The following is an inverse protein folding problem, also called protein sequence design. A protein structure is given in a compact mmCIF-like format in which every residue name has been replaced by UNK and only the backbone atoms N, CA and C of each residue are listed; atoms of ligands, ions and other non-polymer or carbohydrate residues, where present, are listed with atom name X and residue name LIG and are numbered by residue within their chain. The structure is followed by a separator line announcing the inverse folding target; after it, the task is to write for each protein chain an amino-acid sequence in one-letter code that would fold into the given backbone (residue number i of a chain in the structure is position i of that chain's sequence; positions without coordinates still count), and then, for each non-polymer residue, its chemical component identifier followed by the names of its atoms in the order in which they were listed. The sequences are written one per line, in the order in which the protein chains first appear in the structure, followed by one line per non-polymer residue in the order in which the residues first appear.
data_IF_452727700284
#
_entry.id   IF_452727700284
#
_cell.length_a   1.000
_cell.length_b   1.000
_cell.length_c   1.000
_cell.angle_alpha   90.00
_cell.angle_beta   90.00
_cell.angle_gamma   90.00
#
_symmetry.space_group_name_H-M   'P 1'
#
loop_
_entity.id
_entity.type
_entity.pdbx_description
1 polymer ?
#
# COMPACT_ATOMS: atom_id res chain seq x y z
N UNK A 1 -9.82 -4.04 6.77
CA UNK A 1 -8.67 -2.79 7.35
C UNK A 1 -8.44 -2.31 5.80
N UNK A 2 -7.83 -0.89 5.69
CA UNK A 2 -7.65 -0.23 4.52
C UNK A 2 -6.54 0.86 4.95
N UNK A 3 -5.18 0.21 4.39
CA UNK A 3 -3.98 1.13 4.07
C UNK A 3 -3.62 1.95 2.70
N UNK A 4 -3.69 3.30 3.54
CA UNK A 4 -3.04 4.44 1.97
C UNK A 4 -2.14 4.33 1.76
N UNK A 5 -1.96 4.78 0.90
CA UNK A 5 -0.53 5.36 0.40
C UNK A 5 -0.11 6.49 1.67
N UNK A 6 1.90 6.75 1.10
CA UNK A 6 2.51 7.56 1.87
C UNK A 6 4.05 7.85 1.69
N UNK A 7 4.15 6.66 0.67
CA UNK A 7 5.55 6.92 0.71
C UNK A 7 6.04 6.29 1.59
N UNK A 8 7.87 5.74 2.34
CA UNK A 8 8.84 5.58 3.14
C UNK A 8 8.02 6.43 4.29
N UNK A 9 8.24 7.40 4.51
CA UNK A 9 7.79 7.75 5.82
C UNK A 9 5.90 7.28 6.40
N UNK A 10 5.48 7.54 5.22
CA UNK A 10 3.89 7.02 5.52
C UNK A 10 3.38 5.57 5.98
N UNK A 11 4.35 5.07 5.12
CA UNK A 11 5.00 3.25 5.98
C UNK A 11 5.20 3.11 7.23
N UNK A 12 6.23 3.86 7.48
CA UNK A 12 6.80 4.29 9.02
C UNK A 12 5.56 4.42 9.58
N UNK A 13 4.66 5.43 9.19
CA UNK A 13 3.65 6.20 10.23
C UNK A 13 2.20 4.66 10.15
N UNK A 14 2.28 4.17 9.21
CA UNK A 14 1.36 3.00 9.28
C UNK A 14 1.58 1.91 10.46
N UNK A 15 2.59 1.59 9.96
CA UNK A 15 3.61 0.50 11.11
C UNK A 15 2.88 0.78 12.90
N UNK A 16 3.17 2.02 12.85
CA UNK A 16 3.09 2.65 14.01
C UNK A 16 1.28 2.66 14.66
N UNK A 17 0.46 3.17 13.65
CA UNK A 17 -1.05 3.20 13.50
C UNK A 17 -1.03 1.68 13.31
N UNK A 18 -0.89 0.66 13.01
CA UNK A 18 -1.11 -0.58 13.31
C UNK A 18 -0.81 -1.14 14.63
N UNK A 19 0.21 -0.55 15.12
CA UNK A 19 0.48 -1.23 16.32
C UNK A 19 -0.49 -0.52 17.74
N UNK A 20 -0.35 0.65 17.27
CA UNK A 20 -1.81 1.30 18.15
C UNK A 20 -3.22 0.65 18.09
N UNK A 21 -3.19 0.44 16.82
CA UNK A 21 -4.66 -0.28 16.47
C UNK A 21 -4.80 -1.87 17.14
N UNK A 22 -3.66 -2.59 16.82
CA UNK A 22 -3.46 -3.60 17.69
C UNK A 22 -4.32 -3.84 18.85
N UNK A 23 -3.30 -2.70 19.84
CA UNK A 23 -3.04 -2.64 21.41
C UNK A 23 -4.87 -2.25 21.36
N UNK A 24 -5.34 -0.91 20.57
CA UNK A 24 -6.67 -0.56 21.60
C UNK A 24 -7.98 -1.16 21.53
N UNK A 25 -8.10 -1.79 19.96
CA UNK A 25 -8.62 -2.80 19.61
C UNK A 25 -8.88 -4.29 19.77
N UNK A 26 -7.72 -4.75 20.09
CA UNK A 26 -7.36 -5.73 20.74
C UNK A 26 -7.26 -7.55 19.88
N UNK A 27 -7.31 -7.26 18.33
CA UNK A 27 -6.88 -7.81 17.66
C UNK A 27 -6.21 -8.03 16.57
N UNK A 28 -5.48 -8.99 16.17
CA UNK A 28 -4.28 -9.11 15.42
C UNK A 28 -5.09 -8.58 13.81
N UNK A 29 -4.18 -7.77 12.93
CA UNK A 29 -4.59 -7.59 12.18
C UNK A 29 -4.44 -8.05 10.65
N UNK A 30 -3.48 -9.88 11.24
CA UNK A 30 -3.50 -10.09 9.83
C UNK A 30 -5.21 -11.19 9.84
N UNK A 31 -6.07 -10.94 11.13
CA UNK A 31 -6.94 -12.17 11.23
C UNK A 31 -8.22 -11.76 10.56
N UNK A 32 -8.00 -10.35 10.04
CA UNK A 32 -8.83 -9.78 9.71
C UNK A 32 -9.65 -10.22 8.33
N UNK A 33 -10.85 -10.11 7.77
CA UNK A 33 -11.77 -10.47 6.46
C UNK A 33 -10.95 -9.88 5.06
N UNK A 34 -10.59 -8.54 5.44
CA UNK A 34 -10.04 -8.15 3.97
C UNK A 34 -9.34 -7.53 4.35
N UNK A 35 -8.09 -6.99 3.53
CA UNK A 35 -7.12 -6.30 3.18
C UNK A 35 -6.72 -5.35 1.90
N UNK A 36 -6.84 -3.97 2.03
CA UNK A 36 -6.92 -3.44 0.92
C UNK A 36 -5.85 -2.10 0.86
N UNK A 37 -4.60 -2.17 0.34
CA UNK A 37 -3.47 -1.63 0.03
C UNK A 37 -3.24 -0.75 -1.27
N UNK A 38 -2.97 0.61 -0.99
CA UNK A 38 -2.51 1.75 -1.58
C UNK A 38 -1.35 1.97 -1.62
N UNK A 39 -0.44 2.09 -2.97
CA UNK A 39 1.69 2.15 -2.46
C UNK A 39 2.05 1.74 -1.50
N UNK A 40 2.42 2.78 -0.08
CA UNK A 40 3.04 2.09 0.89
C UNK A 40 2.20 0.89 1.62
N UNK A 41 1.19 1.60 1.69
CA UNK A 41 -0.14 0.78 2.17
C UNK A 41 -0.19 -0.42 1.91
N UNK A 42 0.13 -0.77 0.17
CA UNK A 42 0.13 -2.31 -0.14
C UNK A 42 1.25 -3.17 0.11
N UNK A 43 3.12 -2.55 0.42
CA UNK A 43 3.51 -3.23 0.99
C UNK A 43 3.19 -3.49 2.16
N UNK A 44 2.59 -2.83 3.04
CA UNK A 44 1.92 -3.77 4.66
C UNK A 44 1.13 -4.77 4.20
N UNK A 45 0.56 -4.06 3.27
CA UNK A 45 -0.70 -5.35 3.06
C UNK A 45 0.14 -6.58 2.66
N UNK A 46 0.94 -6.57 1.79
CA UNK A 46 1.86 -7.89 1.67
C UNK A 46 1.82 -8.52 2.80
N UNK A 47 3.02 -7.87 3.18
CA UNK A 47 3.70 -8.24 4.55
C UNK A 47 2.60 -9.12 5.26
N UNK A 48 1.55 -8.28 6.13
CA UNK A 48 0.53 -9.21 6.91
C UNK A 48 -0.47 -10.21 6.37
N UNK A 49 -0.28 -10.00 5.05
CA UNK A 49 -1.14 -11.14 4.28
C UNK A 49 0.12 -12.47 4.16
N UNK A 50 0.98 -12.27 3.69
CA UNK A 50 2.28 -12.96 3.68
C UNK A 50 2.49 -13.72 5.54
N UNK A 51 1.76 -13.12 6.27
CA UNK A 51 1.56 -13.81 7.84
C UNK A 51 3.01 -13.00 8.69
N UNK A 52 3.57 -12.01 8.06
CA UNK A 52 3.92 -11.01 9.18
C UNK A 52 3.46 -9.86 9.82
N UNK A 53 3.72 -10.43 11.13
CA UNK A 53 3.22 -9.31 12.68
C UNK A 53 3.39 -7.76 12.01
N UNK A 54 1.98 -7.21 13.17
CA UNK A 54 2.78 -6.02 13.16
C UNK A 54 4.03 -5.49 13.91
N UNK A 55 4.08 -5.98 14.69
CA UNK A 55 5.63 -6.58 15.64
C UNK A 55 6.61 -6.54 15.23
N UNK A 56 6.84 -7.85 14.25
CA UNK A 56 7.75 -8.23 13.30
C UNK A 56 8.24 -6.74 12.22
N UNK A 57 7.31 -5.91 11.95
CA UNK A 57 7.20 -5.25 11.28
C UNK A 57 8.00 -3.82 11.38
N UNK A 58 7.82 -3.52 13.10
CA UNK A 58 8.20 -2.52 13.88
C UNK A 58 9.54 -2.99 14.18
N UNK A 59 9.99 -4.14 14.71
CA UNK A 59 11.14 -4.17 14.95
C UNK A 59 12.15 -4.45 13.83
N UNK A 60 11.69 -5.14 12.37
CA UNK A 60 12.59 -4.85 11.29
C UNK A 60 13.07 -3.12 11.00
N UNK A 61 11.73 -2.11 11.23
CA UNK A 61 11.91 -0.95 10.49
C UNK A 61 12.66 -0.30 12.51
N UNK A 62 12.92 -0.57 13.09
CA UNK A 62 13.85 -0.14 14.40
C UNK A 62 14.92 -0.48 13.73
N UNK A 63 15.55 -1.63 13.25
CA UNK A 63 16.74 -2.37 12.57
C UNK A 63 17.19 -2.92 14.06
N UNK A 64 16.54 -3.65 15.05
CA UNK A 64 16.50 -4.58 15.75
C UNK A 64 15.68 -6.31 15.64
N UNK A 65 15.52 -6.65 14.54
CA UNK A 65 14.96 -7.72 14.43
C UNK A 65 15.38 -9.14 15.50
N UNK A 66 14.13 -9.84 15.92
CA UNK A 66 14.04 -10.72 16.69
C UNK A 66 14.61 -12.38 16.13
N UNK A 67 15.05 -12.87 16.66
CA UNK A 67 15.72 -14.50 16.25
C UNK A 67 14.53 -14.65 16.05
N UNK A 68 13.28 -14.73 15.60
CA UNK A 68 12.59 -15.36 14.94
C UNK A 68 11.84 -14.43 13.40
N UNK A 69 12.38 -13.85 13.38
CA UNK A 69 11.82 -12.68 12.26
C UNK A 69 11.96 -13.64 11.10
N UNK A 70 11.56 -12.80 9.94
CA UNK A 70 12.06 -13.25 9.03
C UNK A 70 13.55 -12.59 7.79
N UNK A 71 14.77 -13.31 7.47
CA UNK A 71 15.47 -12.52 7.37
C UNK A 71 15.41 -11.96 6.13
N UNK A 72 15.07 -10.40 6.23
CA UNK A 72 14.73 -9.11 5.42
C UNK A 72 15.77 -8.51 5.09
N UNK A 73 16.54 -8.44 4.17
CA UNK A 73 17.70 -7.50 3.59
C UNK A 73 17.13 -6.59 2.94
N UNK A 74 16.34 -5.92 3.23
CA UNK A 74 15.52 -4.60 2.90
C UNK A 74 16.68 -3.32 3.71
N UNK A 75 17.49 -2.75 3.39
CA UNK A 75 17.55 -1.62 3.83
C UNK A 75 17.52 0.27 3.29
N UNK A 76 16.59 0.45 4.57
CA UNK A 76 15.70 1.57 4.00
C UNK A 76 16.65 2.81 3.61
N UNK A 77 17.81 2.68 3.89
CA UNK A 77 18.70 4.53 3.63
C UNK A 77 18.80 3.98 2.07
N UNK A 78 19.35 2.95 2.00
CA UNK A 78 19.79 2.29 0.78
C UNK A 78 18.62 2.14 -0.69
N UNK A 79 17.57 1.01 -0.21
CA UNK A 79 17.00 0.92 -1.28
C UNK A 79 15.04 1.31 -1.09
N UNK A 80 15.36 2.45 -0.18
CA UNK A 80 13.43 3.17 -0.49
C UNK A 80 13.89 4.68 -1.66
N UNK A 81 15.06 4.62 -2.79
CA UNK A 81 15.65 5.12 -3.22
C UNK A 81 15.61 6.75 -2.42
N UNK A 82 16.57 7.56 -2.98
CA UNK A 82 16.60 9.00 -2.72
C UNK A 82 15.73 9.56 -2.19
N UNK A 83 15.86 10.71 -1.20
CA UNK A 83 14.80 11.71 -0.55
C UNK A 83 14.64 12.48 -2.06
N UNK A 84 15.47 12.31 -2.87
CA UNK A 84 14.94 13.29 -3.96
C UNK A 84 14.79 12.42 -5.85
N UNK A 85 13.63 12.47 -6.75
CA UNK A 85 13.88 11.74 -7.75
C UNK A 85 14.77 11.74 -8.58
N UNK A 86 15.37 10.70 -9.18
CA UNK A 86 16.77 10.94 -9.98
C UNK A 86 15.97 11.95 -11.17
N UNK A 87 16.83 12.66 -12.17
CA UNK A 87 16.43 13.41 -12.93
C UNK A 87 15.65 12.92 -13.89
N UNK A 88 14.12 12.93 -14.26
CA UNK A 88 13.49 12.54 -15.17
C UNK A 88 13.85 12.31 -16.39
N UNK A 89 13.27 11.64 -17.03
CA UNK A 89 13.19 11.72 -18.78
C UNK A 89 12.19 12.87 -19.19
N UNK A 90 12.80 13.66 -20.28
CA UNK A 90 12.28 14.91 -20.77
C UNK A 90 11.36 14.31 -21.91
N UNK A 91 10.40 13.61 -21.87
CA UNK A 91 9.34 12.51 -22.81
C UNK A 91 8.33 12.98 -21.23
N UNK A 92 6.76 13.17 -22.14
CA UNK A 92 5.48 12.72 -20.98
C UNK A 92 5.71 11.19 -21.33
N UNK A 93 5.21 10.71 -19.73
CA UNK A 93 4.96 9.48 -19.35
C UNK A 93 3.69 8.74 -20.42
N UNK A 94 2.62 9.36 -20.38
CA UNK A 94 1.79 8.51 -21.04
C UNK A 94 0.85 9.49 -22.17
N UNK A 95 1.26 9.68 -23.19
CA UNK A 95 0.82 10.55 -24.53
C UNK A 95 -0.58 9.90 -24.97
N UNK A 96 -0.89 9.04 -25.00
CA UNK A 96 -2.00 7.96 -24.62
C UNK A 96 -3.31 8.69 -23.58
N UNK A 97 -2.55 8.75 -22.55
CA UNK A 97 -3.90 8.98 -21.55
C UNK A 97 -3.74 10.78 -21.55
N UNK A 98 -2.99 11.36 -22.13
CA UNK A 98 -2.96 12.91 -22.49
C UNK A 98 -4.43 13.12 -23.57
N UNK A 99 -4.08 12.19 -24.80
CA UNK A 99 -5.29 12.00 -25.54
C UNK A 99 -6.42 11.72 -25.34
N UNK A 100 -6.91 10.64 -24.65
CA UNK A 100 -7.58 9.99 -23.79
C UNK A 100 -8.62 11.15 -22.58
N UNK A 101 -7.85 11.99 -21.88
CA UNK A 101 -8.21 13.17 -20.96
C UNK A 101 -8.58 14.02 -21.89
N UNK A 102 -8.34 14.44 -22.75
CA UNK A 102 -9.11 15.45 -23.76
C UNK A 102 -9.95 14.87 -24.80
N UNK A 103 -10.06 13.85 -24.99
CA UNK A 103 -11.44 12.92 -25.62
C UNK A 103 -12.66 12.62 -24.81
N UNK A 104 -12.32 12.23 -23.54
CA UNK A 104 -13.04 11.85 -22.53
C UNK A 104 -12.94 12.93 -21.42
N UNK A 105 -12.96 13.97 -21.14
CA UNK A 105 -12.23 15.09 -19.64
C UNK A 105 -13.33 14.65 -18.58
N UNK A 106 -14.68 13.43 -18.53
CA UNK A 106 -15.35 13.24 -17.49
C UNK A 106 -14.93 11.87 -17.11
N UNK A 107 -14.05 11.20 -17.86
CA UNK A 107 -13.81 9.97 -17.56
C UNK A 107 -12.82 9.62 -16.95
N UNK A 108 -12.04 10.70 -17.27
CA UNK A 108 -10.47 10.39 -16.86
C UNK A 108 -10.16 11.40 -15.70
N UNK A 109 -9.67 11.61 -14.37
CA UNK A 109 -9.70 12.27 -13.20
C UNK A 109 -8.82 13.42 -13.84
N UNK A 110 -9.04 14.57 -13.62
CA UNK A 110 -7.74 15.49 -14.05
C UNK A 110 -6.04 14.99 -13.20
N UNK A 111 -6.50 14.21 -12.04
CA UNK A 111 -4.78 13.94 -11.51
C UNK A 111 -4.50 13.01 -12.07
N UNK A 112 -5.24 12.33 -12.76
CA UNK A 112 -4.83 11.08 -13.54
C UNK A 112 -4.01 11.77 -14.95
N UNK A 113 -4.55 12.71 -15.05
CA UNK A 113 -4.35 13.01 -16.46
C UNK A 113 -2.58 13.92 -15.98
N UNK A 114 -2.97 14.65 -15.16
CA UNK A 114 -1.58 15.11 -14.80
C UNK A 114 0.02 14.37 -13.89
N UNK A 115 -0.83 12.83 -14.32
CA UNK A 115 0.17 11.75 -13.93
C UNK A 115 0.72 11.18 -15.31
N UNK A 116 0.18 11.17 -16.23
CA UNK A 116 0.47 11.21 -18.11
C UNK A 116 1.26 12.15 -18.51
N UNK A 117 1.23 13.37 -18.11
CA UNK A 117 2.58 14.64 -18.12
C UNK A 117 3.14 14.73 -17.80
N UNK A 118 3.24 14.03 -16.36
CA UNK A 118 4.79 13.96 -15.56
C UNK A 118 5.57 13.02 -16.91
N UNK A 119 7.05 13.39 -16.48
CA UNK A 119 7.92 12.44 -16.84
C UNK A 119 7.99 11.76 -16.71
N UNK A 120 8.59 10.30 -17.17
CA UNK A 120 8.70 8.92 -16.51
C UNK A 120 10.09 9.34 -15.70
N UNK A 121 9.84 8.47 -14.19
CA UNK A 121 10.96 8.29 -13.63
C UNK A 121 11.93 7.51 -14.38
N UNK A 122 13.15 7.56 -13.32
CA UNK A 122 14.25 6.37 -13.43
C UNK A 122 14.67 5.80 -12.29
N UNK A 123 13.98 5.70 -11.16
CA UNK A 123 14.37 4.99 -10.00
C UNK A 123 13.85 3.44 -10.42
N UNK A 124 14.16 2.37 -9.06
CA UNK A 124 14.16 1.68 -8.99
C UNK A 124 12.95 0.57 -7.94
N UNK A 125 12.09 -0.41 -8.44
CA UNK A 125 11.32 -0.66 -7.18
C UNK A 125 11.88 -2.26 -7.17
N UNK A 126 12.80 -2.62 -7.48
CA UNK A 126 13.56 -4.17 -7.50
C UNK A 126 13.97 -4.22 -6.12
N UNK A 127 13.94 -3.47 -5.48
CA UNK A 127 13.87 -3.44 -4.05
C UNK A 127 12.71 -4.16 -3.20
N UNK A 128 11.92 -3.17 -3.41
CA UNK A 128 10.58 -3.44 -3.10
C UNK A 128 9.74 -4.94 -3.60
N UNK A 129 10.32 -5.18 -4.60
CA UNK A 129 9.58 -6.62 -4.98
C UNK A 129 10.39 -7.76 -4.31
N UNK A 130 12.02 -7.49 -4.21
CA UNK A 130 12.86 -8.71 -3.62
C UNK A 130 12.16 -8.71 -1.96
N UNK A 131 11.90 -7.86 -1.60
CA UNK A 131 11.39 -7.29 -0.66
C UNK A 131 10.03 -8.70 0.14
N UNK A 132 8.99 -8.31 -0.95
CA UNK A 132 8.00 -9.04 -0.92
C UNK A 132 7.95 -10.40 -1.38
N UNK A 133 9.38 -10.51 -2.51
CA UNK A 133 9.62 -11.77 -3.07
C UNK A 133 9.77 -12.64 -1.61
N UNK A 134 10.65 -12.28 -0.86
CA UNK A 134 11.59 -13.09 0.45
C UNK A 134 10.71 -13.42 1.40
N UNK A 135 9.84 -12.24 1.54
CA UNK A 135 8.51 -12.77 2.70
C UNK A 135 8.18 -13.78 2.12
N UNK A 136 7.53 -13.49 0.86
CA UNK A 136 6.49 -14.64 0.67
C UNK A 136 7.14 -16.00 0.63
N UNK A 137 8.26 -16.12 0.23
CA UNK A 137 9.26 -17.32 0.32
C UNK A 137 9.46 -17.99 1.76
N UNK A 138 9.90 -17.02 2.68
CA UNK A 138 10.37 -17.12 4.13
C UNK A 138 9.04 -17.50 4.76
N UNK A 139 7.72 -17.59 3.83
CA UNK A 139 6.44 -17.84 4.89
C UNK A 139 5.64 -18.90 3.89
N UNK A 140 6.60 -19.68 3.07
CA UNK A 140 6.20 -20.83 1.88
C UNK A 140 5.19 -20.24 1.10
N UNK A 141 5.10 -19.49 0.70
CA UNK A 141 4.18 -18.50 -0.15
C UNK A 141 4.98 -18.50 -1.44
N UNK A 142 6.55 -19.35 -1.59
CA UNK A 142 7.10 -18.89 -3.12
C UNK A 142 6.95 -20.09 -3.74
N UNK A 143 7.21 -19.76 -5.09
CA UNK A 143 6.92 -20.87 -6.21
C UNK A 143 7.71 -22.52 -5.78
N UNK A 144 8.49 -22.31 -4.94
CA UNK A 144 9.14 -23.88 -4.80
C UNK A 144 8.45 -24.56 -3.33
N UNK A 145 7.23 -24.26 -3.12
CA UNK A 145 6.85 -25.01 -1.67
C UNK A 145 5.96 -25.99 -2.30
N UNK A 146 5.63 -26.23 -4.04
CA UNK A 146 5.26 -27.22 -4.29
C UNK A 146 5.85 -28.61 -4.20
N UNK A 147 6.08 -29.20 -2.74
CA UNK A 147 6.64 -30.45 -2.56
C UNK A 147 6.03 -31.31 -3.42
N UNK A 148 6.60 -31.91 -3.99
CA UNK A 148 5.76 -33.27 -4.45
C UNK A 148 5.77 -34.59 -3.59
N UNK A 149 4.94 -34.85 -3.48
CA UNK A 149 4.06 -36.04 -2.17
C UNK A 149 4.46 -37.24 -3.36
N UNK A 150 5.63 -38.03 -3.16
CA UNK A 150 5.50 -39.43 -3.94
C UNK A 150 7.02 -38.94 -4.58
N UNK A 151 7.82 -40.18 -4.48
CA UNK A 151 9.27 -40.77 -4.25
C UNK A 151 9.17 -41.14 -5.83
N UNK A 152 10.63 -41.31 -6.00
CA UNK A 152 11.18 -41.61 -7.83
C UNK A 152 12.68 -41.15 -7.57
N UNK A 153 13.70 -42.20 -8.03
CA UNK A 153 15.02 -41.49 -7.70
C UNK A 153 15.34 -41.63 -8.84
N UNK A 154 16.51 -40.78 -8.85
CA UNK A 154 17.93 -40.68 -9.55
C UNK A 154 18.01 -40.34 -11.14
N UNK A 155 18.69 -39.61 -11.60
CA UNK A 155 18.94 -39.32 -12.97
C UNK A 155 20.48 -38.01 -12.96
N UNK A 156 21.63 -38.51 -12.88
CA UNK A 156 23.11 -37.68 -13.02
C UNK A 156 23.05 -37.35 -14.90
N UNK A 157 23.08 -36.07 -14.83
CA UNK A 157 23.65 -35.65 -16.49
C UNK A 157 24.33 -34.34 -16.63
N UNK A 158 25.64 -34.38 -16.47
CA UNK A 158 26.79 -33.59 -17.61
C UNK A 158 26.29 -31.86 -17.57
N UNK A 159 27.62 -31.72 -17.14
CA UNK A 159 27.94 -29.96 -18.00
C UNK A 159 28.14 -29.60 -19.19
N UNK A 160 27.41 -28.56 -19.35
CA UNK A 160 27.76 -28.13 -20.99
C UNK A 160 27.65 -26.29 -21.01
N UNK A 161 29.19 -25.97 -20.45
CA UNK A 161 29.48 -25.00 -20.51
C UNK A 161 29.18 -23.79 -22.24
N UNK A 162 28.19 -22.55 -22.22
CA UNK A 162 28.09 -21.54 -23.31
C UNK A 162 28.16 -20.16 -22.56
N UNK A 163 28.30 -19.03 -22.89
CA UNK A 163 29.25 -18.03 -22.89
C UNK A 163 27.55 -17.15 -23.19
N UNK A 164 26.93 -16.58 -22.30
CA UNK A 164 25.87 -15.95 -22.27
C UNK A 164 25.58 -14.24 -22.95
N UNK A 165 25.47 -13.94 -23.54
CA UNK A 165 25.10 -12.54 -23.86
C UNK A 165 24.38 -11.97 -22.84
N UNK A 166 24.64 -10.73 -22.14
CA UNK A 166 23.50 -10.30 -21.03
C UNK A 166 22.72 -9.02 -21.73
N UNK A 167 21.51 -10.08 -21.97
CA UNK A 167 20.03 -10.18 -22.34
C UNK A 167 19.15 -9.92 -21.02
N UNK A 168 18.60 -8.95 -20.77
CA UNK A 168 17.79 -8.90 -19.47
C UNK A 168 16.29 -10.02 -19.75
N UNK A 169 17.35 -10.80 -19.03
CA UNK A 169 16.06 -12.32 -18.35
C UNK A 169 14.81 -11.74 -17.98
N UNK A 170 13.86 -11.76 -18.88
CA UNK A 170 12.71 -12.55 -18.29
C UNK A 170 13.04 -13.67 -17.07
N UNK A 171 12.65 -13.15 -15.57
CA UNK A 171 12.85 -13.93 -14.14
C UNK A 171 11.54 -14.97 -14.68
N UNK A 172 11.78 -16.08 -15.09
CA UNK A 172 10.68 -16.98 -15.17
C UNK A 172 9.48 -17.17 -14.14
N UNK A 173 8.22 -16.20 -14.72
CA UNK A 173 7.14 -16.43 -13.57
C UNK A 173 7.23 -17.89 -12.33
N UNK A 174 7.69 -17.84 -11.33
CA UNK A 174 7.19 -18.37 -10.51
C UNK A 174 5.95 -17.74 -9.72
N UNK A 175 4.70 -18.46 -9.96
CA UNK A 175 3.24 -17.74 -9.56
C UNK A 175 3.71 -17.99 -8.01
N UNK A 176 3.78 -16.42 -7.48
CA UNK A 176 3.68 -16.14 -5.75
C UNK A 176 2.29 -16.08 -5.28
N UNK A 177 1.85 -17.44 -4.48
CA UNK A 177 0.85 -17.50 -4.80
C UNK A 177 0.10 -16.45 -3.90
N UNK A 178 -1.30 -15.90 -3.97
CA UNK A 178 -1.55 -14.87 -2.86
C UNK A 178 -2.03 -16.09 -1.54
N UNK A 179 -2.17 -15.21 -0.48
CA UNK A 179 -2.56 -15.82 0.52
C UNK A 179 -4.22 -15.84 0.19
N UNK A 180 -4.90 -17.14 1.41
CA UNK A 180 -5.98 -17.17 0.58
C UNK A 180 -6.73 -16.29 2.23
N UNK A 181 -6.43 -15.72 3.25
CA UNK A 181 -6.47 -14.87 3.85
C UNK A 181 -5.45 -14.44 5.27
N UNK A 182 -5.26 -12.90 5.12
CA UNK A 182 -6.72 -12.16 4.63
C UNK A 182 -6.45 -12.41 3.35
N UNK A 183 -7.94 -12.09 2.75
CA UNK A 183 -8.27 -11.61 1.48
C UNK A 183 -7.59 -10.22 0.92
N UNK A 184 -6.68 -10.05 0.31
CA UNK A 184 -6.25 -9.16 0.11
C UNK A 184 -6.17 -8.29 -1.40
N UNK A 185 -6.48 -7.33 -1.44
CA UNK A 185 -6.88 -6.24 -2.31
C UNK A 185 -5.57 -4.90 -2.57
N UNK A 186 -5.03 -4.93 -4.00
CA UNK A 186 -3.60 -4.32 -3.80
C UNK A 186 -4.53 -2.96 -5.28
N UNK A 187 -3.89 -1.53 -4.92
CA UNK A 187 -4.66 -0.97 -5.53
C UNK A 187 -3.84 -0.43 -6.87
N UNK A 188 -3.75 -0.31 -7.76
CA UNK A 188 -2.65 0.46 -8.95
C UNK A 188 -3.99 1.05 -9.62
N UNK A 189 -3.01 1.71 -10.96
CA UNK A 189 -3.69 2.82 -11.75
C UNK A 189 -3.37 2.28 -13.24
N UNK A 190 -4.29 1.27 -14.14
CA UNK A 190 -4.01 1.35 -15.91
C UNK A 190 -3.52 2.59 -15.60
N UNK A 191 -2.34 2.56 -16.53
CA UNK A 191 -1.58 3.95 -17.18
C UNK A 191 -2.18 4.15 -18.62
N UNK A 192 -3.03 3.52 -19.08
CA UNK A 192 -3.42 3.60 -20.83
C UNK A 192 -4.89 4.04 -20.65
N UNK A 193 -6.03 3.59 -19.61
CA UNK A 193 -7.01 4.13 -19.13
C UNK A 193 -7.07 4.99 -18.31
N UNK A 194 -6.17 5.03 -17.36
CA UNK A 194 -6.57 6.18 -16.20
C UNK A 194 -7.47 5.31 -15.03
N UNK A 195 -7.66 4.48 -15.30
CA UNK A 195 -8.59 3.81 -14.16
C UNK A 195 -8.06 2.66 -13.40
N UNK A 196 -8.22 3.19 -11.76
CA UNK A 196 -8.72 1.80 -11.04
C UNK A 196 -8.57 0.39 -11.12
N UNK A 197 -7.37 -0.59 -11.17
CA UNK A 197 -7.16 -1.94 -10.89
C UNK A 197 -6.84 -2.58 -9.44
N UNK A 198 -8.09 -3.45 -9.16
CA UNK A 198 -7.52 -3.72 -7.75
C UNK A 198 -7.13 -5.24 -7.90
N UNK A 199 -5.82 -5.42 -7.83
CA UNK A 199 -5.11 -6.91 -8.06
C UNK A 199 -5.66 -7.61 -6.60
N UNK A 200 -5.71 -9.00 -7.17
CA UNK A 200 -6.32 -9.66 -5.87
C UNK A 200 -8.19 -10.09 -6.00
N UNK A 201 -8.54 -8.77 -6.73
CA UNK A 201 -9.58 -8.79 -6.95
C UNK A 201 -10.37 -8.72 -8.32
N UNK A 202 -9.75 -8.14 -8.97
CA UNK A 202 -9.88 -8.25 -10.52
C UNK A 202 -9.56 -8.52 -11.82
N UNK A 203 -7.74 -8.69 -11.06
CA UNK A 203 -6.96 -9.57 -11.71
C UNK A 203 -5.87 -9.90 -10.47
N UNK A 204 -5.83 -11.28 -10.81
CA UNK A 204 -3.91 -11.55 -9.90
C UNK A 204 -2.96 -11.86 -11.04
N UNK A 205 -1.95 -11.50 -10.43
CA UNK A 205 -0.75 -11.47 -10.74
C UNK A 205 0.22 -11.83 -9.81
N UNK A 206 1.83 -12.19 -9.93
CA UNK A 206 2.58 -12.31 -8.91
C UNK A 206 2.14 -11.34 -8.09
N UNK A 207 2.20 -11.70 -6.32
CA UNK A 207 2.06 -10.36 -5.48
C UNK A 207 2.68 -9.40 -5.36
N UNK A 208 4.25 -9.71 -5.47
CA UNK A 208 5.66 -8.48 -5.73
C UNK A 208 4.99 -7.74 -7.05
N UNK A 209 4.68 -8.31 -8.02
CA UNK A 209 4.37 -7.22 -8.89
C UNK A 209 3.17 -6.52 -8.61
N UNK A 210 2.05 -6.65 -8.37
CA UNK A 210 0.99 -6.04 -7.92
C UNK A 210 1.42 -4.82 -7.09
N UNK A 211 2.37 -5.16 -5.96
CA UNK A 211 2.95 -4.38 -5.21
C UNK A 211 4.06 -3.14 -5.90
N UNK A 212 4.48 -3.61 -6.66
CA UNK A 212 5.40 -2.79 -7.73
C UNK A 212 4.55 -1.96 -8.33
N UNK A 213 3.74 -2.49 -8.95
CA UNK A 213 2.74 -1.46 -10.04
C UNK A 213 1.88 -0.82 -8.97
N UNK A 214 1.45 -0.80 -7.65
CA UNK A 214 1.24 0.00 -6.50
C UNK A 214 2.05 1.11 -6.70
N UNK A 215 3.19 0.87 -6.01
CA UNK A 215 4.09 1.83 -6.12
C UNK A 215 5.12 2.69 -6.78
N UNK A 216 4.75 2.57 -7.91
CA UNK A 216 5.07 3.33 -9.34
C UNK A 216 4.39 4.82 -9.59
N UNK A 217 5.10 5.13 -8.51
CA UNK A 217 4.98 6.79 -8.21
C UNK A 217 5.35 7.42 -9.51
N UNK A 218 4.40 8.21 -10.40
CA UNK A 218 4.57 9.34 -11.36
C UNK A 218 5.94 10.21 -11.44
N UNK A 219 6.50 10.05 -12.06
CA UNK A 219 8.14 10.56 -11.89
C UNK A 219 9.22 10.55 -11.55
N UNK A 220 8.50 9.13 -10.16
CA UNK A 220 10.11 9.31 -9.64
C UNK A 220 10.19 7.82 -9.92
N UNK A 221 9.02 6.71 -11.04
CA UNK A 221 9.65 5.27 -10.99
C UNK A 221 9.10 5.40 -12.38
N UNK A 222 9.46 4.56 -13.22
CA UNK A 222 8.59 3.87 -14.30
C UNK A 222 7.63 2.89 -14.48
N UNK A 223 6.51 3.11 -15.32
CA UNK A 223 5.13 2.45 -15.14
C UNK A 223 5.78 1.17 -14.78
N UNK A 224 4.96 0.26 -13.74
CA UNK A 224 5.69 -1.10 -13.97
C UNK A 224 4.54 -1.65 -14.88
N UNK A 225 5.04 -2.61 -15.91
CA UNK A 225 4.93 -3.23 -17.03
C UNK A 225 4.49 -4.78 -16.42
N UNK A 226 3.09 -5.08 -16.78
CA UNK A 226 2.56 -6.36 -16.63
C UNK A 226 2.03 -7.09 -17.33
N UNK A 227 2.28 -7.95 -17.87
CA UNK A 227 1.83 -8.83 -19.30
C UNK A 227 1.32 -7.81 -20.37
N UNK A 228 2.28 -6.71 -20.30
CA UNK A 228 2.25 -5.61 -21.80
C UNK A 228 1.90 -4.73 -21.42
N UNK A 229 1.40 -4.24 -20.32
CA UNK A 229 0.29 -3.40 -19.42
C UNK A 229 0.81 -2.28 -19.06
N UNK A 230 1.07 -1.55 -18.74
CA UNK A 230 1.60 -0.53 -17.81
C UNK A 230 0.90 0.05 -17.10
N UNK A 231 1.07 -0.09 -15.33
CA UNK A 231 0.60 0.35 -14.32
C UNK A 231 1.50 1.45 -13.64
N UNK A 232 0.48 2.51 -12.96
CA UNK A 232 1.34 3.85 -11.84
C UNK A 232 1.06 3.59 -11.05
N UNK A 233 1.28 4.09 -9.41
CA UNK A 233 0.42 3.90 -8.39
C UNK A 233 -0.77 4.59 -8.23
N UNK A 234 -1.65 3.92 -7.27
CA UNK A 234 -2.77 3.44 -6.64
C UNK A 234 -3.35 4.67 -6.27
N UNK A 235 -2.41 5.44 -5.45
CA UNK A 235 -2.73 6.71 -5.35
C UNK A 235 -3.11 8.14 -6.76
N UNK A 236 -2.74 7.79 -7.86
CA UNK A 236 -3.29 8.43 -8.74
C UNK A 236 -4.38 8.74 -9.12
N UNK A 237 -5.14 7.36 -8.42
CA UNK A 237 -6.69 7.63 -8.33
C UNK A 237 -7.48 7.89 -7.11
N UNK A 238 -6.51 7.21 -5.88
CA UNK A 238 -7.50 7.51 -4.94
C UNK A 238 -6.14 6.66 -3.69
N UNK A 239 -5.92 7.78 -2.63
CA UNK A 239 -4.96 7.79 -1.70
C UNK A 239 -5.31 6.48 -0.56
N UNK A 240 -6.64 6.22 -0.36
CA UNK A 240 -6.64 5.03 0.10
C UNK A 240 -7.84 3.95 -0.20
N UNK A 241 -8.27 4.14 -1.32
CA UNK A 241 -9.51 3.35 -2.06
C UNK A 241 -10.37 2.49 -1.29
N UNK A 242 -10.64 3.81 -0.44
CA UNK A 242 -11.95 3.65 0.36
C UNK A 242 -13.41 2.89 -0.23
N UNK A 243 -13.54 3.83 -1.43
CA UNK A 243 -14.98 3.36 -2.06
C UNK A 243 -15.05 2.17 -2.60
N UNK A 244 -14.16 1.15 -2.48
CA UNK A 244 -14.31 0.28 -3.00
C UNK A 244 -14.84 -0.84 -2.25
N UNK A 245 -15.01 -0.44 -1.01
CA UNK A 245 -15.78 -1.20 0.14
C UNK A 245 -17.40 -0.95 -0.30
N UNK A 246 -18.36 -0.21 -0.71
CA UNK A 246 -19.22 0.37 -1.32
C UNK A 246 -19.65 -1.10 -1.52
N UNK A 247 -20.95 -1.54 -0.92
CA UNK A 247 -21.92 -2.55 -1.40
C UNK A 247 -20.91 -4.02 -1.08
N UNK A 248 -20.12 -4.23 -0.37
CA UNK A 248 -20.15 -5.13 0.69
C UNK A 248 -20.40 -5.40 2.21
N UNK A 249 -20.77 -6.82 2.79
CA UNK A 249 -21.50 -6.96 3.69
C UNK A 249 -19.76 -6.71 4.71
N UNK A 250 -19.99 -5.85 4.93
CA UNK A 250 -18.72 -5.50 6.59
C UNK A 250 -19.38 -4.74 7.83
N UNK A 251 -19.27 -5.72 8.44
CA UNK A 251 -19.40 -5.03 9.97
C UNK A 251 -18.73 -3.53 10.44
N UNK A 252 -17.26 -3.96 10.27
CA UNK A 252 -16.40 -2.70 10.80
C UNK A 252 -15.21 -2.06 10.11
N UNK A 253 -14.53 -1.12 9.48
CA UNK A 253 -13.45 -0.86 8.44
C UNK A 253 -12.58 0.31 9.44
N UNK A 254 -11.63 0.14 9.04
CA UNK A 254 -10.52 0.40 9.28
C UNK A 254 -9.88 1.09 8.53
N UNK A 255 -9.61 2.52 8.59
CA UNK A 255 -8.92 3.46 7.43
C UNK A 255 -7.54 4.00 8.20
N UNK A 256 -6.81 3.67 7.68
CA UNK A 256 -5.14 3.99 8.28
C UNK A 256 -4.73 5.22 7.18
N UNK A 257 -5.33 6.00 7.14
CA UNK A 257 -4.75 7.10 5.82
C UNK A 257 -3.63 7.86 6.26
N UNK A 258 -2.28 8.16 5.60
CA UNK A 258 -0.79 8.88 6.56
C UNK A 258 -1.31 9.97 5.26
N UNK A 259 -1.90 9.54 4.05
CA UNK A 259 -1.87 11.37 3.28
C UNK A 259 -2.51 12.50 3.78
N UNK A 260 -3.75 11.50 4.55
CA UNK A 260 -4.87 12.52 4.91
C UNK A 260 -4.45 12.87 6.51
N UNK A 261 -5.37 14.36 6.52
CA UNK A 261 -5.15 14.70 7.82
C UNK A 261 -6.21 15.35 8.88
N UNK A 262 -7.42 15.22 9.27
CA UNK A 262 -8.30 15.69 9.62
C UNK A 262 -8.58 17.08 10.80
N UNK A 263 -7.23 17.29 11.23
CA UNK A 263 -6.47 18.42 12.13
C UNK A 263 -6.34 19.10 11.49
N UNK A 264 -6.12 20.55 12.03
CA UNK A 264 -5.63 21.78 11.43
C UNK A 264 -3.81 21.38 12.06
N UNK A 265 -3.15 21.88 11.36
CA UNK A 265 -1.61 22.47 11.46
C UNK A 265 -1.46 23.77 10.80
N UNK A 266 -0.36 24.62 11.08
CA UNK A 266 0.01 25.80 10.73
C UNK A 266 1.35 25.42 10.02
N UNK A 267 1.39 24.90 8.86
CA UNK A 267 3.14 24.82 8.47
C UNK A 267 3.52 26.29 8.10
N UNK A 268 4.71 26.28 8.54
CA UNK A 268 5.90 27.44 8.60
C UNK A 268 5.99 27.97 7.36
N UNK A 269 6.77 26.79 6.42
CA UNK A 269 7.70 27.10 5.10
C UNK A 269 6.26 26.94 4.25
N UNK A 270 6.73 27.97 3.05
CA UNK A 270 5.74 27.38 1.52
C UNK A 270 5.64 26.42 1.01
N UNK A 271 6.93 25.31 0.93
CA UNK A 271 6.66 23.72 0.65
C UNK A 271 5.65 23.29 1.70
N UNK A 272 5.93 23.46 2.71
CA UNK A 272 4.91 22.38 3.68
C UNK A 272 3.36 23.38 3.33
N UNK A 273 3.30 24.47 3.21
CA UNK A 273 2.00 25.03 2.68
C UNK A 273 1.38 24.16 1.49
N UNK A 274 2.25 23.86 0.30
CA UNK A 274 1.47 23.33 -0.81
C UNK A 274 1.42 21.74 -0.21
N UNK A 275 1.99 21.39 0.44
CA UNK A 275 1.90 19.84 0.90
C UNK A 275 0.88 19.75 1.75
N UNK A 276 0.59 20.41 2.49
CA UNK A 276 -1.08 20.75 3.26
C UNK A 276 -2.03 21.02 2.71
N UNK A 277 -1.81 21.82 1.52
CA UNK A 277 -2.97 22.11 0.14
C UNK A 277 -3.05 20.64 -0.33
N UNK A 278 -2.67 19.56 -0.92
CA UNK A 278 -2.58 18.51 -1.59
C UNK A 278 -3.20 17.65 -0.49
N UNK A 279 -2.70 17.82 0.65
CA UNK A 279 -3.23 16.57 1.83
C UNK A 279 -4.58 17.23 1.97
N UNK A 280 -5.16 18.25 2.26
CA UNK A 280 -6.44 18.62 2.38
C UNK A 280 -7.31 18.00 1.53
N UNK A 281 -7.12 18.20 0.08
CA UNK A 281 -7.61 17.58 -1.05
C UNK A 281 -7.98 16.05 -1.04
N UNK A 282 -6.80 15.43 -0.44
CA UNK A 282 -6.46 13.69 -0.27
C UNK A 282 -7.78 13.87 0.97
N UNK A 283 -8.03 14.11 1.90
CA UNK A 283 -8.74 14.35 3.35
C UNK A 283 -10.18 14.17 2.83
N UNK A 284 -9.95 15.33 1.86
CA UNK A 284 -11.69 15.17 1.70
C UNK A 284 -12.44 14.63 0.89
N UNK A 285 -11.84 13.84 -0.09
CA UNK A 285 -11.80 12.46 -0.76
C UNK A 285 -12.35 11.47 0.24
N UNK A 286 -11.04 11.17 1.01
CA UNK A 286 -11.44 9.66 1.76
C UNK A 286 -12.48 10.39 2.98
N UNK A 287 -12.61 11.46 3.47
CA UNK A 287 -13.77 12.16 4.54
C UNK A 287 -15.10 11.82 3.66
N UNK A 288 -15.11 11.99 2.23
CA UNK A 288 -16.46 11.60 1.88
C UNK A 288 -17.08 10.20 1.54
N UNK A 289 -15.60 9.39 1.27
CA UNK A 289 -15.73 7.77 1.17
C UNK A 289 -16.26 7.53 2.22
N UNK A 290 -15.67 7.46 3.20
CA UNK A 290 -15.75 6.86 4.64
C UNK A 290 -17.80 7.44 5.42
N UNK A 291 -17.73 8.64 4.60
CA UNK A 291 -19.35 9.08 4.85
C UNK A 291 -20.11 8.41 4.37
N UNK A 292 -19.97 7.92 3.14
CA UNK A 292 -20.73 7.17 2.40
C UNK A 292 -20.76 5.76 2.76
N UNK A 293 -20.10 4.99 3.44
CA UNK A 293 -19.84 4.17 4.42
C UNK A 293 -20.46 3.68 5.24
N UNK A 294 -20.56 5.02 6.14
CA UNK A 294 -21.33 5.37 7.49
C UNK A 294 -22.61 5.18 6.91
N UNK A 295 -22.81 5.86 6.33
CA UNK A 295 -24.08 6.24 5.48
C UNK A 295 -25.17 4.92 5.01
N UNK A 296 -24.09 4.10 4.43
CA UNK A 296 -24.64 2.54 3.87
C UNK A 296 -24.75 1.62 5.54
N UNK A 297 -24.54 2.18 6.64
CA UNK A 297 -24.38 1.37 8.01
C UNK A 297 -23.29 0.72 8.03
N UNK A 298 -22.00 0.98 7.56
CA UNK A 298 -20.90 0.25 8.10
C UNK A 298 -20.31 1.07 8.96
N UNK A 299 -19.84 0.40 10.30
CA UNK A 299 -18.59 1.16 11.26
C UNK A 299 -17.52 1.66 10.64
N UNK A 300 -17.20 2.71 10.49
CA UNK A 300 -15.80 3.24 9.93
C UNK A 300 -15.03 4.25 10.98
N UNK A 301 -13.81 3.61 11.19
CA UNK A 301 -12.66 4.24 12.06
C UNK A 301 -11.92 4.64 11.19
N UNK A 302 -11.55 5.90 10.94
CA UNK A 302 -10.78 7.08 9.91
C UNK A 302 -9.91 7.28 11.37
N UNK A 303 -8.06 6.95 11.49
CA UNK A 303 -6.98 7.26 11.53
C UNK A 303 -6.13 8.22 10.63
N UNK A 304 -5.74 9.52 10.90
CA UNK A 304 -5.21 10.34 9.89
C UNK A 304 -3.77 11.02 10.78
N UNK A 305 -2.62 11.23 10.52
CA UNK A 305 -1.55 12.06 10.84
C UNK A 305 -2.85 13.06 11.59
N UNK A 306 -2.00 13.30 13.42
CA UNK A 306 -2.14 15.10 13.61
C UNK A 306 -0.82 15.70 13.34
N UNK A 307 -1.31 16.63 14.38
CA UNK A 307 -0.33 17.83 13.95
C UNK A 307 1.37 17.51 14.43
N UNK A 308 1.47 16.71 15.31
CA UNK A 308 2.89 15.95 15.66
C UNK A 308 3.12 15.31 14.92
N UNK A 309 2.65 14.26 14.73
CA UNK A 309 3.14 13.17 13.14
C UNK A 309 3.12 14.26 11.80
N UNK A 310 2.31 15.24 11.89
CA UNK A 310 2.81 16.30 10.25
C UNK A 310 4.32 16.70 10.62
N UNK A 311 4.21 17.28 11.97
CA UNK A 311 5.75 18.24 12.41
C UNK A 311 7.20 17.06 12.11
N UNK A 312 7.32 15.55 12.24
CA UNK A 312 8.32 14.60 12.07
C UNK A 312 8.18 14.19 10.77
N UNK A 313 6.97 14.23 9.98
CA UNK A 313 6.87 13.55 8.98
C UNK A 313 7.37 14.33 7.60
N UNK A 314 6.89 15.96 7.87
CA UNK A 314 7.63 17.53 7.17
C UNK A 314 7.06 16.73 5.55
N UNK A 315 7.57 17.63 4.67
CA UNK A 315 7.03 17.73 3.46
C UNK A 315 7.50 16.71 2.33
N UNK A 316 8.52 15.90 2.63
CA UNK A 316 9.22 14.78 1.91
C UNK A 316 8.77 13.75 2.20
N UNK A 317 7.61 13.33 1.68
CA UNK A 317 7.84 11.85 2.28
C UNK A 317 8.51 10.55 2.17
N UNK A 318 9.37 10.65 1.20
CA UNK A 318 10.21 9.74 1.26
C UNK A 318 12.14 9.75 1.24
N UNK A 319 11.97 10.65 2.32
CA UNK A 319 13.25 11.02 3.32
C UNK A 319 13.51 10.23 4.22
N UNK A 320 13.98 8.84 4.16
CA UNK A 320 14.36 7.47 5.30
C UNK A 320 14.67 8.17 6.52
N UNK A 321 15.08 9.21 6.49
CA UNK A 321 16.31 9.48 7.70
C UNK A 321 15.12 9.58 9.33
N UNK A 322 13.67 9.97 8.81
CA UNK A 322 12.92 10.01 9.95
C UNK A 322 11.80 8.82 10.38
N UNK A 323 12.58 8.00 9.43
CA UNK A 323 11.35 6.56 9.67
C UNK A 323 11.22 6.48 11.43
N UNK A 324 12.20 6.15 11.83
CA UNK A 324 12.37 6.25 13.34
C UNK A 324 11.23 7.02 14.36
N UNK A 325 11.49 7.80 14.01
CA UNK A 325 10.83 9.17 14.61
C UNK A 325 9.59 8.97 14.56
N UNK A 326 8.98 8.90 13.40
CA UNK A 326 7.86 8.94 12.34
C UNK A 326 7.12 7.82 12.97
N UNK A 327 7.54 6.77 13.25
CA UNK A 327 7.22 5.08 13.88
C UNK A 327 6.55 5.61 15.25
N UNK A 328 7.65 6.45 15.92
CA UNK A 328 7.59 6.24 17.69
C UNK A 328 6.26 7.12 17.58
N UNK A 329 6.35 8.27 17.17
CA UNK A 329 5.24 9.56 17.20
C UNK A 329 4.29 8.54 16.94
N UNK A 330 3.62 8.22 15.77
CA UNK A 330 2.51 7.46 15.08
C UNK A 330 1.96 6.00 16.40
N UNK A 331 2.92 5.67 16.83
CA UNK A 331 2.47 4.38 17.75
C UNK A 331 1.95 5.42 19.19
N UNK A 332 2.21 6.58 19.31
CA UNK A 332 1.96 7.54 20.37
C UNK A 332 0.74 7.90 20.28
N UNK A 333 0.25 8.94 19.41
CA UNK A 333 -0.12 9.51 18.56
C UNK A 333 -1.75 8.94 18.31
N UNK A 334 -1.34 7.99 17.62
CA UNK A 334 -2.55 6.60 17.21
C UNK A 334 -3.57 6.01 17.89
N UNK A 335 -2.83 5.91 19.26
CA UNK A 335 -3.37 4.98 20.66
C UNK A 335 -4.01 6.19 21.05
N UNK A 336 -3.51 7.23 21.16
CA UNK A 336 -4.33 8.45 21.89
C UNK A 336 -5.58 8.59 21.03
N UNK A 337 -5.55 8.32 19.57
CA UNK A 337 -6.82 8.71 18.94
C UNK A 337 -7.63 7.45 18.60
N UNK A 338 -7.29 6.69 18.42
CA UNK A 338 -7.64 5.18 18.39
C UNK A 338 -8.65 5.20 20.02
N UNK A 339 -8.17 5.03 20.74
CA UNK A 339 -8.76 5.26 22.47
C UNK A 339 -10.00 6.15 22.22
N UNK A 340 -9.67 7.39 21.62
CA UNK A 340 -11.19 8.50 21.51
C UNK A 340 -12.20 7.67 20.72
N UNK A 341 -11.78 7.15 19.22
CA UNK A 341 -12.59 7.25 18.29
C UNK A 341 -13.38 5.67 19.20
N UNK A 342 -12.40 4.57 19.59
CA UNK A 342 -13.33 3.62 20.16
C UNK A 342 -14.13 3.75 21.20
N UNK A 343 -13.91 4.77 22.04
CA UNK A 343 -14.78 4.92 23.00
C UNK A 343 -15.60 5.31 23.07
N UNK A 344 -16.06 5.93 21.79
CA UNK A 344 -17.12 6.99 21.09
C UNK A 344 -18.03 5.54 20.50
N UNK A 345 -18.07 4.38 20.78
CA UNK A 345 -18.55 3.06 20.42
C UNK A 345 -19.83 3.13 21.01
N UNK A 346 -21.00 3.80 20.42
CA UNK A 346 -22.31 3.64 20.51
C UNK A 346 -22.85 2.34 20.51
N UNK A 347 -23.35 1.44 21.23
CA UNK A 347 -23.56 0.21 21.54
C UNK A 347 -24.44 -0.09 20.25
N UNK A 348 -24.30 -0.86 19.64
CA UNK A 348 -25.23 -1.24 18.35
C UNK A 348 -27.00 -1.68 19.50
N UNK A 349 -27.67 -1.02 19.08
CA UNK A 349 -29.35 -1.64 19.19
C UNK A 349 -29.06 -2.68 19.08
N UNK A 350 -29.25 -3.47 19.77
CA UNK A 350 -29.83 -5.12 18.94
C UNK A 350 -30.82 -4.69 17.73
N UNK A 351 -30.56 -5.27 16.69
CA UNK A 351 -31.54 -4.98 15.31
C UNK A 351 -32.56 -6.05 16.42
N UNK A 352 -33.72 -4.95 15.81
CA UNK A 352 -35.21 -5.65 16.94
C UNK A 352 -35.69 -7.05 15.45
N UNK A 353 -35.85 -8.33 16.44
CA UNK A 353 -35.76 -9.32 15.41
C UNK A 353 -37.29 -9.09 15.51
N UNK A 354 -37.65 -9.00 14.06
CA UNK A 354 -38.84 -8.99 13.28
C UNK A 354 -39.46 -10.06 13.54
N UNK A 355 -40.50 -9.92 14.31
CA UNK A 355 -41.24 -10.86 14.77
C UNK A 355 -42.70 -10.35 13.17
N UNK A 356 -43.03 -10.85 13.07
CA UNK A 356 -44.26 -10.29 12.22
C UNK A 356 -44.99 -10.78 13.10
N UNK A 357 -46.32 -9.51 13.76
CA UNK A 357 -47.72 -10.43 14.45
C UNK A 357 -48.41 -10.96 13.06
N UNK A 358 -49.00 -12.44 13.35
CA UNK A 358 -49.83 -13.11 12.74
C UNK A 358 -51.14 -12.63 12.71
#
# INVERSE_FOLDING_TARGET
VVLGSGGVLGFAWTIGALSALESEAGFDVRTVSLLVGTSAGSVASAMLACGVSVDEMRRHHQGVPGPTDPPIAFDYAADTGRALPPRPRLRPGSPRLLVDAVRHPRQVRAIVALAGALPGGRGTLDPVRRLVAEVADARGLGAGSLRPTGGGAAGSGAAGSGVAAVGVAAVGGGATAWPEQPRTWIAATDYRSGRRVLFGRDRRVPLPDAVVASCAIPAWYPPAVIDGRPYIDGGAVSNASVDVLGGLDLDEVYVLAPMASVDADRPRSPVSRIERAIRRAITRGIVADVTSLQAAGVRTVLVTPGPEDLAVIGANLMNPRRRTQVLETSMRTSAVRLRTLLAARVPRAARASGQSPA
#
